data_IF_703075306237
#
_entry.id   IF_703075306237
#
_cell.length_a   1.000
_cell.length_b   1.000
_cell.length_c   1.000
_cell.angle_alpha   90.00
_cell.angle_beta   90.00
_cell.angle_gamma   90.00
#
_symmetry.space_group_name_H-M   'P 1'
#
loop_
_entity.id
_entity.type
_entity.pdbx_description
1 polymer ?
#
# COMPACT_ATOMS: atom_id res chain seq x y z
N UNK A 1 4.44 2.25 -18.81
CA UNK A 1 3.00 2.25 -18.71
C UNK A 1 2.57 1.01 -19.08
N UNK A 2 1.82 0.66 -18.06
CA UNK A 2 1.01 -0.40 -18.02
C UNK A 2 -0.58 -0.86 -18.49
N UNK A 3 -0.46 -1.07 -20.11
CA UNK A 3 -1.32 -1.07 -20.46
C UNK A 3 -2.84 -1.31 -19.83
N UNK A 4 -4.13 -0.29 -19.87
CA UNK A 4 -4.96 -0.46 -19.70
C UNK A 4 -5.86 -1.27 -20.82
N UNK A 5 -6.15 -2.76 -20.28
CA UNK A 5 -6.89 -3.66 -20.97
C UNK A 5 -8.24 -4.11 -20.23
N UNK A 6 -9.59 -4.39 -21.01
CA UNK A 6 -10.59 -4.68 -19.84
C UNK A 6 -11.27 -4.16 -18.76
N UNK A 7 -10.90 -2.79 -19.13
CA UNK A 7 -11.71 -2.05 -18.16
C UNK A 7 -13.42 -1.68 -18.12
N UNK A 8 -13.58 -2.62 -19.14
CA UNK A 8 -15.46 -2.13 -19.26
C UNK A 8 -15.53 -4.07 -19.62
N UNK A 9 -14.92 -5.08 -18.92
CA UNK A 9 -15.15 -6.45 -18.76
C UNK A 9 -16.61 -6.56 -17.98
N UNK A 10 -17.54 -7.78 -18.67
CA UNK A 10 -18.90 -7.96 -17.97
C UNK A 10 -18.54 -8.45 -16.17
N UNK A 11 -19.14 -7.63 -15.43
CA UNK A 11 -18.86 -8.00 -14.10
C UNK A 11 -19.91 -9.52 -13.65
N UNK A 12 -18.80 -10.63 -13.31
CA UNK A 12 -19.64 -11.36 -13.22
C UNK A 12 -20.01 -12.24 -12.10
N UNK A 13 -18.68 -11.91 -11.61
CA UNK A 13 -18.55 -12.53 -9.95
C UNK A 13 -18.96 -11.40 -9.19
N UNK A 14 -19.48 -11.78 -7.64
CA UNK A 14 -19.50 -11.19 -6.83
C UNK A 14 -17.96 -11.45 -5.76
N UNK A 15 -17.12 -10.81 -5.07
CA UNK A 15 -16.20 -10.91 -4.74
C UNK A 15 -15.90 -9.54 -3.43
N UNK A 16 -15.11 -10.15 -2.19
CA UNK A 16 -15.06 -8.85 -1.64
C UNK A 16 -13.27 -8.67 -1.75
N UNK A 17 -13.48 -7.33 -1.92
CA UNK A 17 -12.04 -6.65 -1.93
C UNK A 17 -11.37 -6.53 -0.50
N UNK A 18 -10.35 -7.05 -0.68
CA UNK A 18 -9.66 -6.57 0.92
C UNK A 18 -8.49 -6.31 0.67
N UNK A 19 -7.67 -5.79 1.46
CA UNK A 19 -6.15 -5.08 1.50
C UNK A 19 -5.55 -6.04 2.19
N UNK A 20 -4.14 -5.94 2.30
CA UNK A 20 -2.93 -6.55 2.83
C UNK A 20 -2.98 -6.84 4.41
N UNK A 21 -3.48 -5.56 4.92
CA UNK A 21 -3.58 -5.22 6.29
C UNK A 21 -4.12 -6.53 7.24
N UNK A 22 -3.19 -6.97 8.73
CA UNK A 22 -3.97 -7.92 9.62
C UNK A 22 -5.55 -7.28 9.96
N UNK A 23 -5.70 -6.27 10.59
CA UNK A 23 -6.98 -6.04 10.91
C UNK A 23 -8.39 -6.17 9.78
N UNK A 24 -9.44 -5.51 9.84
CA UNK A 24 -10.69 -5.31 9.55
C UNK A 24 -10.49 -4.34 8.26
N UNK A 25 -9.47 -4.76 7.03
CA UNK A 25 -8.97 -3.97 5.79
C UNK A 25 -10.09 -4.13 4.69
N UNK A 26 -11.19 -4.27 4.45
CA UNK A 26 -11.93 -4.59 3.23
C UNK A 26 -12.50 -3.33 2.62
N UNK A 27 -11.98 -2.85 1.77
CA UNK A 27 -12.11 -2.17 0.40
C UNK A 27 -13.01 -2.23 -0.02
N UNK A 28 -14.19 -3.07 -0.36
CA UNK A 28 -15.31 -3.28 -0.85
C UNK A 28 -16.10 -4.68 -1.04
N UNK A 29 -17.02 -4.71 0.10
CA UNK A 29 -17.47 -5.47 0.22
C UNK A 29 -18.42 -6.07 -0.61
N UNK A 30 -18.59 -7.27 -1.17
CA UNK A 30 -19.61 -8.21 -2.08
C UNK A 30 -20.01 -7.05 -3.26
N UNK A 31 -18.54 -6.63 -3.84
CA UNK A 31 -18.46 -6.24 -5.36
C UNK A 31 -18.82 -6.57 -6.12
N UNK A 32 -19.28 -7.11 -7.42
CA UNK A 32 -19.59 -7.26 -8.61
C UNK A 32 -18.04 -6.46 -9.57
N UNK A 33 -17.39 -8.02 -10.12
CA UNK A 33 -15.97 -7.91 -10.45
C UNK A 33 -16.16 -8.65 -12.05
N UNK A 34 -15.33 -8.60 -12.87
CA UNK A 34 -14.78 -9.52 -13.93
C UNK A 34 -14.19 -10.49 -13.16
N UNK A 35 -14.00 -12.01 -13.83
CA UNK A 35 -13.35 -12.68 -12.95
C UNK A 35 -11.32 -11.97 -12.93
N UNK A 36 -11.22 -12.08 -11.91
CA UNK A 36 -10.00 -11.74 -11.45
C UNK A 36 -8.65 -12.61 -11.71
N UNK A 37 -7.65 -12.51 -12.21
CA UNK A 37 -6.08 -13.15 -11.87
C UNK A 37 -5.34 -12.62 -11.25
N UNK A 38 -4.33 -13.72 -10.63
CA UNK A 38 -3.12 -13.13 -9.85
C UNK A 38 -2.24 -12.15 -10.85
N UNK A 39 -1.95 -10.92 -10.63
CA UNK A 39 -1.34 -9.86 -11.68
C UNK A 39 -2.16 -8.80 -12.26
N UNK A 40 -3.52 -9.03 -12.55
CA UNK A 40 -4.30 -8.23 -13.15
C UNK A 40 -4.76 -6.95 -11.76
N UNK A 41 -4.76 -5.66 -12.41
CA UNK A 41 -4.65 -4.06 -11.82
C UNK A 41 -6.36 -3.99 -11.44
N UNK A 42 -6.61 -3.22 -10.43
CA UNK A 42 -7.67 -3.33 -10.00
C UNK A 42 -7.50 -1.37 -9.51
N UNK A 43 -8.65 -0.77 -10.26
CA UNK A 43 -8.57 0.67 -9.76
C UNK A 43 -9.85 1.23 -8.80
N UNK A 44 -9.20 1.87 -7.88
CA UNK A 44 -10.28 2.51 -6.63
C UNK A 44 -10.44 3.67 -7.54
N UNK A 45 -11.55 4.16 -8.00
CA UNK A 45 -12.08 5.51 -8.17
C UNK A 45 -12.23 6.79 -7.09
N UNK A 46 -12.28 8.03 -7.50
CA UNK A 46 -13.37 8.32 -6.53
C UNK A 46 -12.21 9.00 -5.07
N UNK A 47 -10.77 8.94 -5.34
CA UNK A 47 -9.87 8.77 -4.31
C UNK A 47 -9.08 9.99 -4.43
N UNK A 48 -9.26 10.94 -4.82
CA UNK A 48 -8.54 12.34 -4.96
C UNK A 48 -8.82 12.59 -3.83
N UNK A 49 -9.82 13.00 -3.06
CA UNK A 49 -10.34 13.35 -1.83
C UNK A 49 -9.81 13.07 -0.86
N UNK A 50 -8.92 13.31 0.71
CA UNK A 50 -9.07 13.12 1.34
C UNK A 50 -8.31 11.22 1.83
N UNK A 51 -7.96 10.57 0.93
CA UNK A 51 -7.58 9.50 0.67
C UNK A 51 -5.81 9.37 1.14
N UNK A 52 -5.04 10.25 0.54
CA UNK A 52 -3.03 10.45 0.81
C UNK A 52 -3.28 11.13 1.80
N UNK A 53 -3.76 12.09 2.73
CA UNK A 53 -4.03 12.97 3.82
C UNK A 53 -4.00 11.86 4.88
N UNK A 54 -5.01 11.48 4.72
CA UNK A 54 -5.70 10.26 6.18
C UNK A 54 -4.39 8.90 5.77
N UNK A 55 -3.58 8.70 4.99
CA UNK A 55 -3.11 7.37 4.68
C UNK A 55 -2.35 7.14 6.50
N UNK A 56 -2.34 5.49 6.36
CA UNK A 56 -1.38 5.62 7.48
C UNK A 56 -0.42 4.79 6.96
N UNK A 57 0.82 4.27 8.17
CA UNK A 57 1.21 3.09 7.63
C UNK A 57 1.29 2.28 8.78
N UNK A 58 0.59 1.55 8.75
CA UNK A 58 0.12 0.47 9.74
C UNK A 58 0.61 -0.68 9.20
N UNK A 59 1.16 -1.29 10.29
CA UNK A 59 2.02 -2.55 9.76
C UNK A 59 3.61 -2.27 9.06
N UNK A 60 3.73 -1.03 9.40
CA UNK A 60 4.62 -0.27 8.49
C UNK A 60 4.59 -0.72 6.75
N UNK A 61 3.91 -0.37 6.76
CA UNK A 61 3.05 -0.59 5.45
C UNK A 61 3.88 1.07 4.30
N UNK A 62 4.82 0.93 3.71
CA UNK A 62 5.35 1.84 2.74
C UNK A 62 4.23 2.83 1.65
N UNK A 63 3.71 4.42 2.23
CA UNK A 63 2.88 4.63 0.97
C UNK A 63 3.51 4.72 -0.37
N UNK A 64 2.82 4.77 -1.19
CA UNK A 64 3.21 4.59 -2.94
C UNK A 64 3.45 5.68 -2.86
N UNK A 65 3.55 6.03 -4.51
CA UNK A 65 3.94 7.40 -4.87
C UNK A 65 2.58 7.94 -5.65
N UNK A 66 2.60 9.15 -5.78
CA UNK A 66 1.32 9.73 -6.66
C UNK A 66 1.89 10.14 -7.79
N UNK A 67 1.57 10.16 -9.11
CA UNK A 67 1.41 10.74 -9.69
C UNK A 67 0.52 11.39 -10.56
N UNK A 68 0.81 12.52 -11.01
CA UNK A 68 0.45 13.25 -11.90
C UNK A 68 0.64 12.74 -13.39
N UNK A 69 -0.76 13.25 -13.53
CA UNK A 69 -0.88 12.99 -15.31
C UNK A 69 -1.54 14.01 -16.21
N UNK A 70 -0.93 14.22 -17.05
CA UNK A 70 -1.60 15.63 -18.03
C UNK A 70 -1.36 15.18 -19.40
N UNK A 71 -2.35 14.84 -20.19
CA UNK A 71 -2.12 14.53 -21.54
C UNK A 71 -1.49 13.22 -21.65
N UNK A 72 -0.15 13.37 -22.59
CA UNK A 72 0.66 12.01 -22.58
C UNK A 72 1.64 12.06 -21.46
N UNK A 73 1.98 12.75 -20.93
CA UNK A 73 2.96 13.28 -19.72
C UNK A 73 2.53 12.91 -18.33
N UNK A 74 3.57 12.42 -17.82
CA UNK A 74 3.53 11.63 -16.52
C UNK A 74 4.56 11.84 -15.27
N UNK A 75 4.09 12.71 -14.38
CA UNK A 75 5.54 13.05 -13.62
C UNK A 75 4.74 12.24 -11.87
N UNK A 76 6.09 12.25 -10.84
CA UNK A 76 5.94 12.01 -9.84
C UNK A 76 5.96 13.10 -8.91
N UNK A 77 4.82 13.08 -8.11
CA UNK A 77 4.82 14.36 -7.19
C UNK A 77 4.56 14.38 -5.87
N UNK A 78 4.57 12.80 -5.40
CA UNK A 78 5.07 12.43 -4.07
C UNK A 78 5.65 11.01 -4.34
N UNK A 79 7.16 10.35 -3.64
CA UNK A 79 7.78 9.94 -3.72
C UNK A 79 7.41 9.00 -3.29
N UNK A 80 7.67 6.86 -3.63
CA UNK A 80 7.17 6.05 -2.50
C UNK A 80 7.96 5.96 -1.51
N UNK A 81 7.51 5.90 -0.26
CA UNK A 81 8.33 5.52 1.05
C UNK A 81 9.22 3.71 1.05
N UNK A 82 10.43 4.32 1.32
CA UNK A 82 11.39 3.28 1.50
C UNK A 82 10.95 2.75 3.10
N UNK A 83 11.50 1.75 3.54
CA UNK A 83 11.58 0.99 4.90
C UNK A 83 12.49 2.05 5.23
N UNK A 84 13.47 3.03 5.35
CA UNK A 84 14.26 4.07 6.24
C UNK A 84 13.13 4.94 6.23
N UNK A 85 12.24 5.24 5.77
CA UNK A 85 11.43 6.43 5.98
C UNK A 85 10.48 6.07 7.42
N UNK A 86 9.91 4.61 7.44
CA UNK A 86 9.64 4.28 8.84
C UNK A 86 10.46 3.99 9.73
N UNK A 87 11.06 2.75 9.47
CA UNK A 87 12.39 2.76 10.83
C UNK A 87 12.83 3.56 11.24
N UNK A 88 13.19 4.89 10.27
CA UNK A 88 14.42 6.09 11.06
C UNK A 88 13.57 6.79 12.17
N UNK A 89 12.29 6.51 11.97
CA UNK A 89 11.09 7.12 12.88
C UNK A 89 11.58 6.76 14.42
N UNK A 90 11.69 5.76 14.54
CA UNK A 90 12.23 4.65 16.07
C UNK A 90 13.47 4.95 16.76
N UNK A 91 13.42 5.92 17.64
CA UNK A 91 14.78 6.02 18.31
C UNK A 91 14.81 4.80 19.21
N UNK A 92 16.17 4.04 19.33
CA UNK A 92 16.56 3.16 20.16
C UNK A 92 17.21 4.00 21.55
N UNK A 93 16.66 4.28 22.34
CA UNK A 93 17.39 4.56 23.65
C UNK A 93 19.09 4.10 23.59
N UNK A 94 20.34 4.74 23.69
CA UNK A 94 21.56 4.29 23.99
C UNK A 94 21.64 3.51 24.72
N UNK A 95 20.72 3.24 25.85
CA UNK A 95 21.42 2.44 27.16
C UNK A 95 20.97 0.82 26.64
N UNK A 96 19.41 0.79 25.59
CA UNK A 96 19.14 -0.59 25.17
C UNK A 96 20.05 -0.70 24.21
N UNK A 97 20.65 0.13 23.38
CA UNK A 97 20.92 -0.70 22.15
C UNK A 97 22.41 -1.35 22.62
N UNK A 98 23.33 -1.49 23.54
CA UNK A 98 24.16 -1.93 24.24
C UNK A 98 23.87 -3.23 24.41
N UNK A 99 22.62 -3.34 25.43
CA UNK A 99 21.83 -4.51 25.51
C UNK A 99 21.00 -5.69 24.15
N UNK A 100 20.88 -4.77 23.05
CA UNK A 100 20.12 -6.08 22.35
C UNK A 100 20.89 -7.12 21.32
N UNK A 101 22.77 -6.56 21.37
CA UNK A 101 23.35 -7.10 20.95
C UNK A 101 24.31 -7.92 21.16
N UNK A 102 24.59 -7.56 22.98
CA UNK A 102 24.61 -9.04 23.93
C UNK A 102 23.94 -10.01 23.81
N UNK A 103 24.85 -11.08 23.26
CA UNK A 103 24.15 -12.35 22.87
C UNK A 103 24.10 -12.78 24.93
N UNK A 104 22.95 -12.96 25.41
CA UNK A 104 22.36 -13.49 26.73
C UNK A 104 22.52 -15.11 26.53
N UNK A 105 23.78 -15.79 26.84
CA UNK A 105 23.73 -17.72 26.83
C UNK A 105 25.59 -17.46 26.13
N UNK A 106 26.12 -17.08 27.16
CA UNK A 106 27.73 -17.59 26.79
C UNK A 106 28.18 -18.50 28.26
N UNK A 107 27.57 -18.68 29.33
CA UNK A 107 27.63 -19.61 30.28
C UNK A 107 26.81 -21.28 30.10
#
# INVERSE_FOLDING_TARGET
PVPVSDALAERKETVDLVGPLCNSDELGPHVKMPPLERGDLVAFLDTGGYTEPCAARYNAQLLPATVLVCGDQAEITTAREQLHDIAGRFRVPPRLLAGSFSRRGAD
#
